data_IF_167554460599
#
_entry.id   IF_167554460599
#
_cell.length_a   1.000
_cell.length_b   1.000
_cell.length_c   1.000
_cell.angle_alpha   90.00
_cell.angle_beta   90.00
_cell.angle_gamma   90.00
#
_symmetry.space_group_name_H-M   'P 1'
#
loop_
_entity.id
_entity.type
_entity.pdbx_description
1 polymer ?
#
# COMPACT_ATOMS: atom_id res chain seq x y z
N UNK A 1 54.44 8.95 11.49
CA UNK A 1 53.83 9.11 10.50
C UNK A 1 53.14 8.09 9.59
N UNK A 2 53.61 6.81 9.91
CA UNK A 2 52.74 5.43 9.47
C UNK A 2 51.01 5.59 9.82
N UNK A 3 50.80 5.87 11.24
CA UNK A 3 49.93 5.79 11.35
C UNK A 3 48.62 6.63 10.95
N UNK A 4 48.71 7.81 10.10
CA UNK A 4 47.74 8.40 9.58
C UNK A 4 47.37 7.86 8.12
N UNK A 5 48.76 6.92 7.73
CA UNK A 5 48.16 6.77 6.18
C UNK A 5 47.46 5.22 6.60
N UNK A 6 47.68 4.71 7.66
CA UNK A 6 46.64 3.38 8.04
C UNK A 6 45.41 4.02 8.44
N UNK A 7 45.23 4.95 9.56
CA UNK A 7 43.82 5.07 9.39
C UNK A 7 42.69 5.90 7.70
N UNK A 8 43.72 6.45 7.03
CA UNK A 8 42.99 6.77 5.94
C UNK A 8 42.46 5.97 5.04
N UNK A 9 43.45 4.59 4.91
CA UNK A 9 42.98 3.25 4.29
C UNK A 9 41.75 2.46 4.84
N UNK A 10 41.87 2.61 6.26
CA UNK A 10 40.50 2.18 7.43
C UNK A 10 39.29 2.97 7.24
N UNK A 11 38.98 3.91 7.08
CA UNK A 11 38.27 5.19 6.85
C UNK A 11 37.90 4.76 5.77
N UNK A 12 38.55 4.63 4.39
CA UNK A 12 38.30 4.18 2.93
C UNK A 12 37.45 2.95 2.80
N UNK A 13 38.24 1.95 3.36
CA UNK A 13 37.36 0.55 3.42
C UNK A 13 35.86 0.67 4.42
N UNK A 14 35.82 1.69 5.84
CA UNK A 14 34.39 1.21 6.04
C UNK A 14 33.63 2.06 5.31
N UNK A 15 34.11 3.31 4.42
CA UNK A 15 33.02 4.53 3.85
C UNK A 15 32.79 3.04 2.75
N UNK A 16 33.67 2.25 1.86
CA UNK A 16 33.08 1.61 0.90
C UNK A 16 32.19 0.54 1.30
N UNK A 17 32.32 -0.07 2.39
CA UNK A 17 31.61 -0.96 2.66
C UNK A 17 29.95 -0.90 3.30
N UNK A 18 30.30 0.43 3.87
CA UNK A 18 28.65 1.07 4.30
C UNK A 18 27.91 1.28 3.09
N UNK A 19 28.47 2.61 1.95
CA UNK A 19 28.34 2.28 1.29
C UNK A 19 27.57 1.40 0.08
N UNK A 20 28.00 0.25 0.03
CA UNK A 20 27.59 -1.35 -0.92
C UNK A 20 26.46 -1.91 0.13
N UNK A 21 26.37 -1.75 1.66
CA UNK A 21 25.25 -2.35 2.32
C UNK A 21 24.11 -1.35 2.08
N UNK A 22 24.31 -0.34 1.95
CA UNK A 22 23.36 1.09 1.93
C UNK A 22 22.29 0.59 0.32
N UNK A 23 23.56 0.24 -0.43
CA UNK A 23 22.72 -0.26 -1.91
C UNK A 23 22.04 -1.28 -2.07
N UNK A 24 22.49 -2.08 -1.23
CA UNK A 24 21.73 -3.68 -1.19
C UNK A 24 20.38 -3.80 -0.64
N UNK A 25 20.35 -2.84 0.72
CA UNK A 25 19.27 -2.62 0.96
C UNK A 25 17.81 -2.22 0.34
N UNK A 26 18.61 -0.30 -0.50
CA UNK A 26 17.73 0.08 -0.96
C UNK A 26 17.27 -0.77 -2.51
N UNK A 27 18.49 -1.19 -3.22
CA UNK A 27 17.80 -1.86 -4.41
C UNK A 27 16.83 -3.51 -3.96
N UNK A 28 16.88 -4.23 -2.52
CA UNK A 28 15.98 -5.04 -2.36
C UNK A 28 14.46 -4.56 -2.19
N UNK A 29 14.33 -3.25 -1.59
CA UNK A 29 13.12 -2.48 -1.36
C UNK A 29 12.47 -2.27 -2.04
N UNK A 30 13.18 -1.36 -3.53
CA UNK A 30 12.81 -1.08 -4.77
C UNK A 30 12.16 -2.46 -5.59
N UNK A 31 13.13 -3.22 -5.69
CA UNK A 31 12.79 -4.77 -6.03
C UNK A 31 11.18 -5.23 -6.02
N UNK A 32 11.36 -5.35 -4.05
CA UNK A 32 9.88 -5.90 -3.41
C UNK A 32 8.54 -5.14 -3.90
N UNK A 33 9.29 -3.87 -3.61
CA UNK A 33 7.98 -2.45 -4.08
C UNK A 33 7.36 -2.87 -5.60
N UNK A 34 7.94 -3.01 -6.25
CA UNK A 34 8.39 -2.88 -7.95
C UNK A 34 7.49 -4.71 -8.10
N UNK A 35 7.48 -5.94 -7.67
CA UNK A 35 7.25 -6.90 -7.52
C UNK A 35 6.13 -6.86 -6.86
N UNK A 36 5.50 -6.34 -5.84
CA UNK A 36 4.27 -5.99 -5.31
C UNK A 36 3.17 -5.35 -6.18
N UNK A 37 3.78 -4.13 -7.06
CA UNK A 37 3.24 -2.98 -7.68
C UNK A 37 2.51 -4.18 -9.28
N UNK A 38 3.34 -4.67 -9.53
CA UNK A 38 3.14 -5.77 -10.90
C UNK A 38 1.97 -6.95 -10.22
N UNK A 39 2.05 -7.47 -9.60
CA UNK A 39 1.34 -8.03 -8.63
C UNK A 39 -0.22 -7.79 -8.53
N UNK A 40 -0.23 -6.50 -8.09
CA UNK A 40 -1.40 -5.59 -7.86
C UNK A 40 -2.00 -5.38 -9.37
N UNK A 41 -0.97 -4.43 -9.73
CA UNK A 41 -1.83 -4.65 -11.55
C UNK A 41 -2.11 -5.39 -12.13
N UNK A 42 -1.55 -6.60 -11.82
CA UNK A 42 -1.85 -8.03 -13.10
C UNK A 42 -3.75 -8.58 -12.34
N UNK A 43 -3.29 -8.57 -11.09
CA UNK A 43 -4.44 -8.84 -9.82
C UNK A 43 -5.76 -7.83 -10.90
N UNK A 44 -5.63 -6.87 -10.23
CA UNK A 44 -6.54 -5.25 -10.86
C UNK A 44 -7.18 -5.22 -12.00
N UNK A 45 -6.04 -5.63 -13.00
CA UNK A 45 -6.50 -6.36 -14.84
C UNK A 45 -7.00 -7.79 -15.12
N UNK A 46 -7.03 -8.32 -13.54
CA UNK A 46 -7.94 -9.52 -13.83
C UNK A 46 -9.71 -9.19 -13.55
N UNK A 47 -9.54 -8.39 -12.34
CA UNK A 47 -10.76 -7.91 -11.98
C UNK A 47 -11.47 -6.75 -12.90
N UNK A 48 -11.31 -6.19 -13.12
CA UNK A 48 -11.62 -5.71 -14.46
C UNK A 48 -12.41 -6.35 -15.62
N UNK A 49 -11.39 -7.51 -16.20
CA UNK A 49 -12.01 -8.45 -17.21
C UNK A 49 -13.40 -9.11 -16.71
N UNK A 50 -13.01 -9.31 -15.11
CA UNK A 50 -14.11 -10.12 -14.47
C UNK A 50 -15.35 -9.56 -13.94
N UNK A 51 -15.05 -8.03 -13.83
CA UNK A 51 -16.44 -7.14 -13.71
C UNK A 51 -17.15 -7.42 -14.95
N UNK A 52 -16.14 -6.91 -16.38
CA UNK A 52 -17.13 -6.64 -17.64
C UNK A 52 -17.76 -7.83 -18.23
N UNK A 53 -16.91 -9.24 -17.53
CA UNK A 53 -17.77 -10.23 -18.09
C UNK A 53 -19.49 -10.71 -17.32
N UNK A 54 -18.76 -10.45 -16.06
CA UNK A 54 -20.33 -10.52 -14.93
C UNK A 54 -21.24 -9.41 -15.66
N UNK A 55 -20.86 -8.27 -16.08
CA UNK A 55 -21.81 -7.22 -16.24
C UNK A 55 -22.23 -7.76 -17.52
N UNK A 56 -21.80 -8.39 -18.50
CA UNK A 56 -22.47 -8.75 -20.18
C UNK A 56 -22.81 -10.03 -19.60
N UNK A 57 -22.89 -11.01 -18.58
CA UNK A 57 -23.87 -12.13 -17.87
C UNK A 57 -24.85 -11.33 -18.08
N UNK A 58 -24.85 -10.67 -16.64
CA UNK A 58 -26.03 -10.35 -15.89
C UNK A 58 -27.11 -9.33 -17.34
N UNK A 59 -25.95 -8.39 -18.23
CA UNK A 59 -26.99 -7.99 -19.24
C UNK A 59 -28.09 -9.52 -20.13
N UNK A 60 -27.25 -10.57 -20.46
CA UNK A 60 -27.42 -11.74 -21.35
C UNK A 60 -28.87 -11.98 -20.80
N UNK A 61 -28.21 -12.50 -19.43
CA UNK A 61 -29.48 -13.22 -18.53
C UNK A 61 -30.62 -12.46 -18.10
N UNK A 62 -31.06 -11.27 -18.00
CA UNK A 62 -32.18 -10.56 -17.84
C UNK A 62 -32.68 -10.56 -19.46
N UNK A 63 -32.06 -10.04 -20.36
CA UNK A 63 -32.84 -10.17 -21.96
C UNK A 63 -33.79 -11.55 -21.80
N UNK A 64 -33.43 -12.49 -21.01
CA UNK A 64 -33.48 -13.87 -21.48
C UNK A 64 -34.39 -14.18 -20.32
N UNK A 65 -34.89 -12.90 -19.64
CA UNK A 65 -36.37 -13.15 -18.36
C UNK A 65 -35.10 -13.88 -17.05
N UNK A 66 -34.18 -14.08 -17.08
CA UNK A 66 -33.94 -14.90 -15.61
C UNK A 66 -32.64 -14.21 -15.27
N UNK A 67 -33.21 -12.82 -14.62
CA UNK A 67 -32.52 -12.07 -13.31
C UNK A 67 -31.12 -12.35 -12.76
N UNK A 68 -29.90 -12.55 -12.90
CA UNK A 68 -29.19 -13.30 -12.05
C UNK A 68 -28.79 -12.09 -10.55
N UNK A 69 -29.45 -12.06 -9.80
CA UNK A 69 -29.07 -11.13 -8.75
C UNK A 69 -27.90 -10.80 -7.66
N UNK A 70 -26.99 -11.87 -7.97
CA UNK A 70 -25.96 -11.98 -6.83
C UNK A 70 -24.82 -11.44 -8.09
N UNK A 71 -24.84 -11.43 -9.42
CA UNK A 71 -23.92 -11.19 -10.43
C UNK A 71 -23.89 -9.42 -10.04
N UNK A 72 -24.74 -8.76 -9.78
CA UNK A 72 -24.77 -7.30 -9.18
C UNK A 72 -23.95 -7.19 -8.25
N UNK A 73 -24.18 -7.96 -7.08
CA UNK A 73 -23.69 -7.91 -5.62
C UNK A 73 -21.99 -8.34 -5.79
N UNK A 74 -21.27 -9.48 -6.86
CA UNK A 74 -20.43 -9.96 -6.65
C UNK A 74 -19.10 -8.62 -7.30
N UNK A 75 -20.19 -8.16 -8.40
CA UNK A 75 -19.57 -7.29 -9.19
C UNK A 75 -19.33 -6.05 -8.52
N UNK A 76 -20.23 -5.41 -7.58
CA UNK A 76 -19.45 -4.59 -6.58
C UNK A 76 -18.64 -4.45 -5.97
N UNK A 77 -18.71 -5.56 -4.96
CA UNK A 77 -17.38 -6.59 -4.52
C UNK A 77 -15.76 -6.31 -5.04
N UNK A 78 -15.74 -6.73 -6.38
CA UNK A 78 -14.93 -6.91 -7.29
C UNK A 78 -14.69 -5.64 -7.58
N UNK A 79 -15.28 -4.50 -7.86
CA UNK A 79 -14.92 -3.37 -7.62
C UNK A 79 -14.36 -2.53 -6.64
N UNK A 80 -15.02 -2.65 -5.80
CA UNK A 80 -14.12 -2.39 -4.32
C UNK A 80 -12.34 -3.18 -4.25
N UNK A 81 -12.35 -4.11 -4.64
CA UNK A 81 -11.41 -4.95 -4.58
C UNK A 81 -10.15 -4.10 -5.48
N UNK A 82 -10.67 -3.62 -6.44
CA UNK A 82 -9.82 -3.28 -7.82
C UNK A 82 -9.98 -1.56 -7.30
N UNK A 83 -10.59 -1.23 -6.63
CA UNK A 83 -10.81 0.08 -6.27
C UNK A 83 -9.20 0.53 -5.21
N UNK A 84 -8.95 -0.55 -4.10
CA UNK A 84 -8.25 -0.22 -3.12
C UNK A 84 -7.12 -0.85 -3.58
N UNK A 85 -6.85 -1.78 -4.98
CA UNK A 85 -5.83 -2.21 -5.48
C UNK A 85 -5.05 -0.85 -6.67
N UNK A 86 -5.65 0.27 -6.68
CA UNK A 86 -5.95 1.12 -7.88
C UNK A 86 -5.14 2.29 -6.98
N UNK A 87 -5.75 2.32 -5.57
CA UNK A 87 -5.18 3.21 -4.97
C UNK A 87 -4.05 3.07 -4.62
N UNK A 88 -3.30 1.86 -4.02
CA UNK A 88 -2.15 1.40 -3.63
C UNK A 88 -1.45 1.41 -4.58
N UNK A 89 -1.76 1.12 -5.56
CA UNK A 89 -0.66 1.79 -6.92
C UNK A 89 -0.68 2.94 -7.22
N UNK A 90 -1.34 4.10 -6.99
CA UNK A 90 -1.04 5.08 -7.33
C UNK A 90 -0.54 5.76 -6.33
N UNK A 91 -0.81 5.20 -4.87
CA UNK A 91 0.51 5.79 -4.13
C UNK A 91 2.16 5.32 -4.65
N UNK A 92 2.28 4.31 -5.06
CA UNK A 92 3.35 3.28 -5.40
C UNK A 92 3.97 4.54 -6.63
N UNK A 93 2.96 4.97 -7.70
CA UNK A 93 3.42 5.81 -8.56
C UNK A 93 3.67 7.80 -8.08
N UNK A 94 3.29 7.45 -6.55
CA UNK A 94 2.74 8.54 -6.30
C UNK A 94 2.62 9.78 -7.13
N UNK A 95 1.01 9.51 -7.15
CA UNK A 95 0.48 10.74 -8.41
C UNK A 95 -0.24 11.50 -7.47
N UNK A 96 0.30 11.93 -6.80
CA UNK A 96 -0.37 13.55 -5.64
C UNK A 96 -0.23 14.53 -6.62
N UNK A 97 -0.80 14.53 -7.83
CA UNK A 97 -0.52 15.90 -8.78
C UNK A 97 -0.83 17.55 -8.53
N UNK A 98 -1.76 16.98 -7.53
CA UNK A 98 -2.18 18.48 -6.98
C UNK A 98 -1.11 19.16 -5.64
N UNK A 99 -0.22 18.24 -4.92
CA UNK A 99 0.67 18.61 -4.79
C UNK A 99 2.31 18.92 -4.82
N UNK A 100 2.53 18.44 -6.40
CA UNK A 100 3.30 18.37 -7.09
C UNK A 100 3.43 19.70 -7.64
N UNK A 101 2.29 19.69 -8.30
CA UNK A 101 2.29 21.53 -9.09
C UNK A 101 2.75 22.38 -8.02
N UNK A 102 1.83 22.57 -6.78
CA UNK A 102 2.51 23.61 -6.00
C UNK A 102 3.82 23.68 -5.07
N UNK A 103 4.25 22.69 -5.34
CA UNK A 103 6.20 22.40 -4.93
C UNK A 103 6.87 22.56 -6.17
N UNK A 104 6.54 22.55 -7.58
CA UNK A 104 7.29 22.94 -8.19
C UNK A 104 7.71 24.33 -8.36
N UNK A 105 6.83 25.09 -7.69
CA UNK A 105 7.16 26.59 -7.41
C UNK A 105 8.45 26.63 -6.62
N UNK A 106 8.91 26.03 -6.08
CA UNK A 106 10.00 25.76 -4.72
C UNK A 106 11.41 25.67 -5.35
N UNK A 107 12.57 26.42 -4.41
CA UNK A 107 13.30 26.42 -4.71
C UNK A 107 14.22 24.84 -4.56
N UNK A 108 15.43 23.95 -5.36
CA UNK A 108 15.10 22.56 -5.06
C UNK A 108 15.43 21.96 -3.59
N UNK A 109 15.60 22.88 -2.85
CA UNK A 109 16.02 22.11 -1.39
C UNK A 109 14.88 21.86 -0.62
N UNK A 110 13.92 23.12 -0.71
CA UNK A 110 12.59 23.25 -0.13
C UNK A 110 11.41 22.55 -0.85
N UNK A 111 11.75 22.06 -2.22
CA UNK A 111 11.25 21.04 -3.04
C UNK A 111 11.18 19.39 -2.55
N UNK A 112 12.48 19.10 -2.44
CA UNK A 112 12.75 17.47 -1.63
C UNK A 112 12.49 17.72 -0.13
N UNK A 113 12.75 18.84 0.39
CA UNK A 113 12.35 18.72 2.03
C UNK A 113 10.71 18.23 2.33
N UNK A 114 9.60 19.73 1.11
CA UNK A 114 8.54 18.99 1.51
C UNK A 114 8.61 17.80 0.70
N UNK A 115 8.66 17.11 -0.40
CA UNK A 115 8.34 15.80 -0.81
C UNK A 115 8.30 15.23 0.34
N UNK A 116 9.62 14.79 1.17
CA UNK A 116 10.17 14.14 2.23
C UNK A 116 8.74 14.42 3.22
N UNK A 117 8.26 15.36 3.43
CA UNK A 117 7.00 15.70 4.50
C UNK A 117 5.99 14.71 3.92
N UNK A 118 5.51 15.15 3.13
CA UNK A 118 3.99 14.42 2.31
C UNK A 118 4.67 12.98 2.15
N UNK A 119 5.53 12.41 2.31
CA UNK A 119 5.77 11.08 2.17
C UNK A 119 5.37 10.72 3.68
N UNK A 120 6.11 11.41 4.78
CA UNK A 120 5.78 10.93 5.85
C UNK A 120 4.22 11.05 6.57
N UNK A 121 3.68 12.30 6.00
CA UNK A 121 2.62 12.37 6.43
C UNK A 121 1.35 11.21 5.82
N UNK A 122 1.82 11.23 4.75
CA UNK A 122 0.96 9.81 4.13
C UNK A 122 1.51 8.34 4.57
N UNK A 123 2.88 8.32 5.08
CA UNK A 123 2.97 7.36 6.15
C UNK A 123 2.36 6.94 7.52
N UNK A 124 2.14 8.04 7.93
CA UNK A 124 1.78 8.42 9.54
C UNK A 124 0.08 7.95 9.37
N UNK A 125 -0.61 8.94 8.10
CA UNK A 125 -1.62 8.13 8.30
C UNK A 125 -2.45 6.88 7.69
N UNK A 126 -1.91 6.21 6.60
CA UNK A 126 -1.66 4.60 6.64
C UNK A 126 -1.50 3.93 7.66
N UNK A 127 -0.83 4.28 8.34
CA UNK A 127 -0.13 3.34 10.17
C UNK A 127 -1.47 3.66 10.84
N UNK A 128 -1.88 4.95 10.95
CA UNK A 128 -3.37 5.19 11.56
C UNK A 128 -4.33 4.67 10.92
N UNK A 129 -4.58 4.47 9.30
CA UNK A 129 -5.00 3.60 9.02
C UNK A 129 -5.11 2.02 9.47
N UNK A 130 -4.04 1.26 9.37
CA UNK A 130 -3.97 0.57 9.71
C UNK A 130 -3.99 -0.10 11.16
N UNK A 131 -3.87 0.60 12.12
CA UNK A 131 -4.42 0.62 13.47
C UNK A 131 -5.82 0.60 13.39
N UNK A 132 -6.72 1.63 12.73
CA UNK A 132 -7.66 1.63 12.74
C UNK A 132 -8.62 -0.37 12.03
N UNK A 133 -7.81 -0.23 11.21
CA UNK A 133 -8.02 -2.00 10.46
C UNK A 133 -7.60 -2.83 11.57
N UNK A 134 -6.97 -2.94 12.26
CA UNK A 134 -6.58 -4.09 13.28
C UNK A 134 -7.66 -3.90 14.34
N UNK A 135 -7.83 -2.63 14.82
CA UNK A 135 -8.63 -2.83 15.92
C UNK A 135 -9.92 -3.28 15.56
N UNK A 136 -10.52 -2.99 14.44
CA UNK A 136 -11.69 -3.66 13.81
C UNK A 136 -12.01 -4.53 13.13
N UNK A 137 -10.83 -5.52 13.17
CA UNK A 137 -10.81 -6.74 13.03
C UNK A 137 -10.62 -7.44 14.76
N UNK A 138 -10.00 -6.94 15.31
CA UNK A 138 -9.45 -7.70 16.44
C UNK A 138 -9.35 -9.08 16.47
N UNK A 139 -8.43 -9.34 15.86
CA UNK A 139 -7.85 -10.79 15.51
C UNK A 139 -7.19 -11.94 16.18
N UNK A 140 -6.77 -10.68 17.70
CA UNK A 140 -6.85 -11.25 19.28
C UNK A 140 -8.09 -11.81 19.66
N UNK A 141 -9.43 -11.26 19.92
CA UNK A 141 -10.70 -11.51 19.74
C UNK A 141 -11.34 -12.85 19.51
N UNK A 142 -10.87 -12.89 18.23
CA UNK A 142 -11.05 -14.08 17.06
C UNK A 142 -10.66 -15.15 17.46
N UNK A 143 -9.09 -15.05 17.96
CA UNK A 143 -8.34 -16.43 18.25
C UNK A 143 -9.01 -16.36 19.77
N UNK A 144 -9.43 -16.12 20.53
CA UNK A 144 -9.66 -16.62 21.66
C UNK A 144 -11.17 -16.77 22.05
N UNK A 145 -11.90 -16.55 21.28
CA UNK A 145 -13.60 -16.44 21.13
C UNK A 145 -13.58 -18.20 20.81
N UNK A 146 -14.39 -19.00 21.39
CA UNK A 146 -14.89 -20.25 20.78
C UNK A 146 -16.05 -20.53 20.08
N UNK A 147 -16.51 -19.31 19.81
CA UNK A 147 -17.21 -19.30 18.56
C UNK A 147 -17.46 -17.92 17.82
N UNK A 148 -17.68 -17.50 16.71
CA UNK A 148 -17.55 -16.20 15.96
C UNK A 148 -18.66 -15.65 16.08
N UNK A 149 -19.84 -15.90 16.80
CA UNK A 149 -20.82 -15.48 17.30
C UNK A 149 -20.91 -15.08 18.72
N UNK A 150 -20.06 -15.17 19.30
CA UNK A 150 -19.84 -14.56 20.35
C UNK A 150 -19.23 -13.27 20.07
N UNK A 151 -18.14 -12.84 19.31
CA UNK A 151 -18.08 -11.74 18.80
C UNK A 151 -18.79 -10.48 18.62
N UNK A 152 -19.73 -11.06 18.01
CA UNK A 152 -20.89 -9.88 17.15
C UNK A 152 -21.75 -9.08 18.97
N UNK A 153 -21.89 -10.31 19.71
CA UNK A 153 -22.08 -10.37 21.22
C UNK A 153 -21.65 -9.48 21.95
N UNK A 154 -20.37 -9.77 22.11
CA UNK A 154 -19.33 -8.98 23.02
C UNK A 154 -19.11 -7.53 22.41
N UNK A 155 -18.65 -7.07 21.07
CA UNK A 155 -18.30 -6.20 20.64
C UNK A 155 -19.32 -5.79 19.69
N UNK A 156 -20.30 -5.95 19.38
CA UNK A 156 -20.72 -5.40 18.07
C UNK A 156 -20.59 -5.49 17.02
N UNK A 157 -19.85 -6.23 17.10
CA UNK A 157 -19.26 -6.67 15.57
C UNK A 157 -19.41 -7.86 14.40
N UNK A 158 -20.30 -7.63 13.79
CA UNK A 158 -20.83 -8.65 13.38
C UNK A 158 -20.33 -8.91 11.58
N UNK A 159 -19.01 -8.39 11.43
CA UNK A 159 -18.16 -8.74 10.46
C UNK A 159 -18.32 -10.56 9.94
N UNK A 160 -18.10 -11.57 10.98
CA UNK A 160 -17.59 -12.42 10.66
C UNK A 160 -19.01 -13.38 10.70
N UNK A 161 -20.48 -12.89 10.96
CA UNK A 161 -21.10 -13.53 11.14
C UNK A 161 -22.33 -13.36 10.06
N UNK A 162 -22.57 -11.91 9.65
CA UNK A 162 -23.36 -11.14 8.53
C UNK A 162 -23.12 -12.33 7.18
N UNK A 163 -23.96 -13.08 6.49
CA UNK A 163 -23.94 -13.53 5.19
C UNK A 163 -23.81 -12.04 3.91
N UNK A 164 -23.88 -12.39 2.68
CA UNK A 164 -24.40 -11.57 1.64
C UNK A 164 -25.28 -11.47 1.57
N UNK A 165 -26.50 -10.66 0.71
CA UNK A 165 -27.71 -10.50 0.67
C UNK A 165 -28.33 -11.29 -0.03
N UNK A 166 -27.35 -11.63 -1.13
CA UNK A 166 -27.55 -12.54 -2.69
C UNK A 166 -26.73 -13.28 -2.98
N UNK A 167 -25.39 -12.86 -2.55
CA UNK A 167 -24.71 -14.21 -2.81
C UNK A 167 -24.67 -15.52 -1.66
N UNK A 168 -25.27 -15.24 -0.39
CA UNK A 168 -25.18 -15.78 0.64
C UNK A 168 -23.63 -16.33 1.24
N UNK A 169 -22.71 -15.48 1.04
CA UNK A 169 -21.23 -15.85 1.21
C UNK A 169 -20.84 -14.63 2.16
N UNK A 170 -20.23 -15.26 3.38
CA UNK A 170 -19.72 -14.09 4.49
C UNK A 170 -19.01 -12.92 4.30
N UNK A 171 -19.35 -11.87 4.54
CA UNK A 171 -18.56 -10.79 4.13
C UNK A 171 -17.36 -10.58 4.64
N UNK A 172 -17.09 -11.07 5.40
CA UNK A 172 -15.66 -11.20 5.82
C UNK A 172 -14.58 -11.49 4.98
N UNK A 173 -14.84 -11.98 3.78
CA UNK A 173 -13.84 -12.31 2.68
C UNK A 173 -13.64 -11.31 1.90
N UNK A 174 -14.68 -9.97 1.71
CA UNK A 174 -14.80 -9.09 0.76
C UNK A 174 -14.22 -8.00 1.86
N UNK A 175 -13.85 -7.99 3.01
CA UNK A 175 -13.25 -6.91 3.36
C UNK A 175 -11.81 -7.10 3.83
N UNK A 176 -11.27 -8.24 3.96
CA UNK A 176 -9.68 -8.99 3.88
C UNK A 176 -9.08 -8.25 2.96
N UNK A 177 -9.78 -7.32 2.15
CA UNK A 177 -9.24 -6.20 0.62
C UNK A 177 -8.40 -5.04 2.10
N UNK A 178 -9.04 -4.86 2.77
CA UNK A 178 -8.42 -3.38 4.01
C UNK A 178 -7.23 -4.13 4.56
N UNK A 179 -7.00 -5.14 5.41
CA UNK A 179 -5.62 -5.37 5.46
C UNK A 179 -4.42 -5.74 4.81
N UNK A 180 -4.85 -6.28 3.74
CA UNK A 180 -4.50 -6.58 2.44
C UNK A 180 -3.33 -4.90 2.02
N UNK A 181 -4.93 -4.07 1.47
CA UNK A 181 -4.12 -2.80 0.98
C UNK A 181 -3.29 -2.16 2.10
N UNK A 182 -3.88 -2.41 3.61
CA UNK A 182 -2.91 -1.60 4.69
C UNK A 182 -1.56 -2.16 4.53
N UNK A 183 -0.96 -3.45 4.44
CA UNK A 183 0.06 -3.41 3.85
C UNK A 183 0.93 -2.95 2.87
N UNK A 184 0.31 -3.32 1.69
CA UNK A 184 0.91 -2.79 0.48
C UNK A 184 1.20 -1.47 0.47
N UNK A 185 0.11 -0.53 1.05
CA UNK A 185 0.28 0.75 1.09
C UNK A 185 1.48 1.24 2.42
N UNK A 186 1.57 0.66 2.95
CA UNK A 186 2.85 0.64 4.07
C UNK A 186 3.98 0.45 3.60
N UNK A 187 4.34 -0.63 2.85
CA UNK A 187 5.68 -0.74 1.94
C UNK A 187 5.85 0.29 1.25
N UNK A 188 4.81 0.57 0.22
CA UNK A 188 4.92 1.67 -0.96
C UNK A 188 5.06 3.00 -0.30
N UNK A 189 4.93 3.57 1.15
CA UNK A 189 4.85 4.21 1.56
C UNK A 189 5.97 4.52 2.45
N UNK A 190 6.88 3.92 3.22
CA UNK A 190 8.34 3.37 3.41
C UNK A 190 9.61 4.04 2.13
N UNK A 191 9.08 3.04 1.23
CA UNK A 191 10.06 2.64 0.00
C UNK A 191 9.89 4.16 -0.24
N UNK A 192 8.83 5.00 -0.49
CA UNK A 192 8.44 6.42 -0.93
C UNK A 192 9.47 6.99 0.05
N UNK A 193 8.85 7.28 1.26
CA UNK A 193 10.23 7.93 2.52
C UNK A 193 11.24 7.99 2.13
N UNK A 194 12.02 6.75 2.14
CA UNK A 194 13.80 6.32 2.17
C UNK A 194 13.88 7.06 0.88
N UNK A 195 13.07 6.65 -0.58
CA UNK A 195 13.98 7.98 -1.54
C UNK A 195 13.67 9.23 -1.42
N UNK A 196 13.09 9.35 -0.63
CA UNK A 196 12.74 11.09 -0.53
C UNK A 196 13.72 12.03 0.35
N UNK A 197 14.03 10.91 1.61
CA UNK A 197 15.23 11.31 2.41
C UNK A 197 16.51 11.36 2.20
N UNK A 198 16.22 10.23 1.15
CA UNK A 198 17.59 10.06 0.48
C UNK A 198 17.96 11.33 -0.17
N UNK A 199 16.89 11.73 -1.42
CA UNK A 199 17.66 12.86 -2.38
C UNK A 199 17.80 14.13 -1.29
N UNK A 200 16.88 14.04 -0.57
CA UNK A 200 17.70 15.13 0.02
C UNK A 200 18.73 15.62 1.09
N UNK A 201 19.21 14.51 1.41
CA UNK A 201 20.87 14.54 1.77
C UNK A 201 21.98 14.45 0.78
N UNK A 202 21.47 13.86 -0.34
CA UNK A 202 22.46 14.10 -1.04
C UNK A 202 22.25 15.40 -2.11
N UNK A 203 21.36 16.18 -2.11
CA UNK A 203 20.79 17.80 -2.43
C UNK A 203 21.90 18.34 -1.29
N UNK A 204 21.70 18.09 -0.35
CA UNK A 204 22.28 19.29 0.67
C UNK A 204 23.78 18.86 1.06
N UNK A 205 24.51 17.34 0.41
CA UNK A 205 25.35 17.45 0.63
C UNK A 205 26.66 17.66 -0.60
N UNK A 206 25.72 17.74 -1.71
CA UNK A 206 26.38 18.81 -2.88
C UNK A 206 26.68 19.97 -3.16
N UNK A 207 25.87 20.85 -2.19
CA UNK A 207 26.33 22.44 -1.72
C UNK A 207 27.43 22.55 -0.79
N UNK A 208 27.69 22.12 0.46
CA UNK A 208 28.85 21.85 1.56
C UNK A 208 30.18 21.66 0.84
N UNK A 209 30.67 21.10 -0.89
CA UNK A 209 31.78 21.21 -1.46
C UNK A 209 31.93 22.33 -2.52
N UNK A 210 30.94 22.91 -2.53
CA UNK A 210 31.11 24.38 -3.39
C UNK A 210 30.97 25.22 -2.42
#
# INVERSE_FOLDING_TARGET
>A
MNTRLGQAHEDRTASTEQGMRANGFTGFLSCVDGLIARAETLVAGLLALAIVILLLINVATRTFGMPLFWVDELAIYAMVWMGFLGASLAIHYRQHIAVTVCIDFLPIRAHMFMLAVIDAMMLVLFLVLAVFVWQWFDPIAVLQADSLSEIGAKTFNFIYDEPTTTLGVRKFWFWLILPVFCVFVTFHSVKNLVDSVRTFFEAAGAEVVK
#
